data_IF_557217065982
#
_entry.id   IF_557217065982
#
_cell.length_a   1.000
_cell.length_b   1.000
_cell.length_c   1.000
_cell.angle_alpha   90.00
_cell.angle_beta   90.00
_cell.angle_gamma   90.00
#
_symmetry.space_group_name_H-M   'P 1'
#
loop_
_entity.id
_entity.type
_entity.pdbx_description
1 polymer ?
#
# COMPACT_ATOMS: atom_id res chain seq x y z
N UNK A 1 2.81 62.43 10.71
CA UNK A 1 3.01 62.21 8.97
C UNK A 1 4.48 62.08 9.03
N UNK A 2 5.18 61.18 8.65
CA UNK A 2 6.24 60.86 7.96
C UNK A 2 6.24 59.50 7.48
N UNK A 3 5.97 59.44 6.32
CA UNK A 3 6.28 58.63 5.09
C UNK A 3 7.63 57.51 5.14
N UNK A 4 7.94 56.41 5.35
CA UNK A 4 8.70 55.90 4.02
C UNK A 4 8.71 53.89 4.65
N UNK A 5 8.26 53.41 3.91
CA UNK A 5 8.91 53.34 2.01
C UNK A 5 9.48 52.02 1.84
N UNK A 6 9.09 50.95 2.62
CA UNK A 6 9.63 49.26 2.63
C UNK A 6 9.48 48.84 0.97
N UNK A 7 10.53 49.28 0.03
CA UNK A 7 11.09 48.91 -1.00
C UNK A 7 10.80 47.34 -1.69
N UNK A 8 10.40 46.57 -2.39
CA UNK A 8 9.95 45.57 -3.09
C UNK A 8 10.73 45.11 -3.29
N UNK A 9 11.96 44.03 -3.55
CA UNK A 9 12.61 43.64 -4.88
C UNK A 9 12.48 42.34 -4.90
N UNK A 10 12.33 42.49 -6.61
CA UNK A 10 11.92 41.17 -7.03
C UNK A 10 12.85 40.76 -7.88
N UNK A 11 13.32 39.34 -7.08
CA UNK A 11 14.47 38.91 -7.25
C UNK A 11 14.23 37.99 -8.97
N UNK A 12 14.94 38.57 -9.98
CA UNK A 12 15.43 38.64 -11.22
C UNK A 12 15.84 36.49 -11.84
N UNK A 13 15.54 36.38 -12.62
CA UNK A 13 15.77 34.75 -13.25
C UNK A 13 17.30 34.70 -13.38
N UNK A 14 17.42 33.97 -12.73
CA UNK A 14 18.76 32.49 -13.84
C UNK A 14 17.84 31.36 -14.56
N UNK A 15 17.76 32.07 -15.72
CA UNK A 15 17.68 31.00 -17.30
C UNK A 15 19.12 30.17 -17.83
N UNK A 16 18.96 28.67 -17.46
CA UNK A 16 20.09 28.06 -18.21
C UNK A 16 19.88 28.15 -19.36
N UNK A 17 20.92 27.74 -20.05
CA UNK A 17 21.51 27.63 -21.36
C UNK A 17 20.67 26.26 -21.92
N UNK A 18 19.98 26.30 -22.84
CA UNK A 18 19.66 25.23 -24.08
C UNK A 18 20.78 24.59 -24.64
N UNK A 19 20.71 22.93 -24.68
CA UNK A 19 21.43 22.12 -25.63
C UNK A 19 20.34 21.48 -26.50
N UNK A 20 20.77 22.39 -28.04
CA UNK A 20 20.37 22.29 -29.36
C UNK A 20 21.37 20.86 -29.79
N UNK A 21 20.47 20.06 -29.33
CA UNK A 21 21.31 18.54 -30.02
C UNK A 21 20.55 18.04 -31.40
N UNK A 22 20.82 18.91 -32.35
CA UNK A 22 19.56 17.85 -33.91
C UNK A 22 20.82 16.42 -33.65
N UNK A 23 20.19 15.01 -34.35
CA UNK A 23 20.85 14.25 -34.87
C UNK A 23 19.55 14.20 -36.05
N UNK A 24 20.05 14.18 -37.21
CA UNK A 24 19.50 13.92 -38.81
C UNK A 24 18.89 12.34 -38.78
N UNK A 25 17.43 12.23 -39.63
CA UNK A 25 17.17 11.12 -39.98
C UNK A 25 18.45 10.23 -40.90
N UNK A 26 17.11 9.04 -41.35
CA UNK A 26 17.48 7.89 -41.97
C UNK A 26 16.61 6.96 -41.77
N UNK A 27 15.44 6.84 -42.14
CA UNK A 27 15.27 6.46 -44.15
C UNK A 27 14.74 4.93 -44.02
N UNK A 28 14.09 3.86 -43.57
CA UNK A 28 14.09 2.66 -44.09
C UNK A 28 12.11 3.07 -44.27
N UNK A 29 11.72 2.86 -45.15
CA UNK A 29 10.29 2.25 -45.32
C UNK A 29 10.50 0.27 -46.15
N UNK A 30 8.84 0.36 -46.42
CA UNK A 30 8.13 -0.52 -46.97
C UNK A 30 8.17 -1.94 -46.07
N UNK A 31 7.01 -2.13 -46.03
CA UNK A 31 6.51 -4.23 -45.85
C UNK A 31 4.82 -3.76 -45.08
N UNK A 32 3.90 -3.73 -45.95
CA UNK A 32 2.70 -4.20 -45.66
C UNK A 32 3.05 -5.56 -45.99
N UNK A 33 2.89 -6.82 -45.41
CA UNK A 33 2.43 -7.64 -45.94
C UNK A 33 1.92 -8.76 -45.30
N UNK A 34 0.76 -9.62 -45.47
CA UNK A 34 0.44 -11.31 -45.33
C UNK A 34 -0.10 -10.76 -43.93
N UNK A 35 -1.39 -10.58 -43.16
CA UNK A 35 -1.91 -11.61 -42.86
C UNK A 35 -2.23 -13.25 -43.19
N UNK A 36 -1.55 -14.02 -42.50
CA UNK A 36 -1.43 -15.12 -42.79
C UNK A 36 -3.06 -15.71 -42.10
N UNK A 37 -3.68 -16.18 -42.97
CA UNK A 37 -5.15 -16.90 -42.71
C UNK A 37 -4.39 -18.48 -42.63
N UNK A 38 -4.05 -19.32 -41.12
CA UNK A 38 -4.47 -20.54 -41.01
C UNK A 38 -5.43 -21.05 -39.98
N UNK A 39 -6.57 -21.20 -41.43
CA UNK A 39 -7.89 -22.37 -40.91
C UNK A 39 -7.00 -23.35 -40.48
N UNK A 40 -6.89 -23.37 -39.07
CA UNK A 40 -6.76 -24.58 -37.99
C UNK A 40 -8.08 -24.76 -37.41
N UNK A 41 -9.37 -25.61 -37.47
CA UNK A 41 -10.26 -26.33 -37.29
C UNK A 41 -9.99 -26.67 -35.86
N UNK A 42 -10.52 -26.38 -34.65
CA UNK A 42 -10.44 -27.33 -33.25
C UNK A 42 -12.05 -27.50 -33.27
N UNK A 43 -13.00 -28.39 -33.72
CA UNK A 43 -13.75 -29.04 -32.66
C UNK A 43 -13.54 -30.02 -32.03
N UNK A 44 -13.10 -29.16 -30.53
CA UNK A 44 -13.04 -29.83 -29.57
C UNK A 44 -13.79 -29.56 -28.27
N UNK A 45 -15.09 -30.61 -27.85
CA UNK A 45 -15.85 -30.94 -27.01
C UNK A 45 -15.71 -29.76 -25.88
N UNK A 46 -16.71 -29.63 -25.22
CA UNK A 46 -16.67 -28.93 -23.83
C UNK A 46 -17.15 -29.83 -23.05
N UNK A 47 -16.08 -30.70 -23.12
CA UNK A 47 -15.45 -31.62 -21.63
C UNK A 47 -15.94 -30.96 -20.88
N UNK A 48 -17.18 -31.01 -19.77
CA UNK A 48 -17.17 -30.37 -18.26
C UNK A 48 -16.16 -30.74 -17.71
N UNK A 49 -15.98 -29.85 -16.83
CA UNK A 49 -14.73 -29.83 -15.70
C UNK A 49 -15.58 -29.81 -14.66
N UNK A 50 -15.80 -31.13 -13.72
CA UNK A 50 -16.30 -31.51 -12.75
C UNK A 50 -16.02 -30.31 -11.85
N UNK A 51 -16.77 -29.75 -11.68
CA UNK A 51 -16.78 -28.82 -10.11
C UNK A 51 -16.54 -29.48 -9.52
N UNK A 52 -15.47 -29.39 -8.89
CA UNK A 52 -14.83 -29.78 -7.30
C UNK A 52 -15.23 -28.38 -6.80
N UNK A 53 -16.87 -28.33 -5.81
CA UNK A 53 -17.05 -27.94 -5.07
C UNK A 53 -16.55 -28.40 -4.18
N UNK A 54 -16.03 -27.21 -3.53
CA UNK A 54 -14.78 -26.61 -2.67
C UNK A 54 -15.36 -26.93 -1.14
N UNK A 55 -15.92 -27.89 -0.59
CA UNK A 55 -16.64 -27.83 0.64
C UNK A 55 -15.81 -27.01 1.82
N UNK A 56 -16.19 -25.64 1.96
CA UNK A 56 -15.78 -24.58 3.15
C UNK A 56 -15.89 -25.81 4.14
N UNK A 57 -14.41 -25.95 4.39
CA UNK A 57 -14.39 -26.51 6.33
C UNK A 57 -14.69 -25.75 7.33
N UNK A 58 -15.84 -26.05 8.33
CA UNK A 58 -16.19 -24.84 8.98
C UNK A 58 -15.23 -23.99 9.80
N UNK A 59 -14.44 -22.54 9.87
CA UNK A 59 -13.26 -22.11 10.67
C UNK A 59 -13.68 -22.14 11.94
N UNK A 60 -12.50 -22.50 12.63
CA UNK A 60 -12.44 -22.43 14.02
C UNK A 60 -12.88 -20.98 14.21
N UNK A 61 -13.78 -20.22 15.63
CA UNK A 61 -13.93 -19.42 16.25
C UNK A 61 -13.43 -18.31 15.98
N UNK A 62 -12.88 -17.59 15.60
CA UNK A 62 -12.04 -16.77 15.15
C UNK A 62 -12.16 -15.74 16.32
N UNK A 63 -10.77 -15.82 17.03
CA UNK A 63 -10.26 -14.33 17.73
C UNK A 63 -11.00 -13.02 17.92
N UNK A 64 -11.53 -12.41 18.69
CA UNK A 64 -12.51 -11.29 18.37
C UNK A 64 -11.42 -10.19 17.74
N UNK A 65 -11.71 -9.99 16.38
CA UNK A 65 -10.86 -8.91 15.76
C UNK A 65 -11.27 -8.10 16.46
N UNK A 66 -9.61 -7.15 16.26
CA UNK A 66 -9.51 -6.02 16.86
C UNK A 66 -10.23 -4.93 16.34
N UNK A 67 -10.98 -4.21 16.65
CA UNK A 67 -12.08 -3.25 15.76
C UNK A 67 -11.16 -1.44 15.71
N UNK A 68 -11.07 -1.02 15.17
CA UNK A 68 -10.51 0.00 14.99
C UNK A 68 -10.91 0.87 14.22
N UNK A 69 -11.30 2.44 15.08
CA UNK A 69 -11.78 3.12 14.23
C UNK A 69 -10.72 4.27 13.14
N UNK A 70 -11.71 4.81 12.09
CA UNK A 70 -10.85 5.40 11.28
C UNK A 70 -10.74 6.92 11.87
N UNK A 71 -9.42 7.23 12.17
CA UNK A 71 -9.61 8.49 12.64
C UNK A 71 -8.68 9.65 11.44
N UNK A 72 -9.01 9.13 10.25
CA UNK A 72 -8.62 10.14 9.53
C UNK A 72 -9.71 11.72 9.50
N UNK A 73 -8.93 13.21 9.51
CA UNK A 73 -9.73 13.92 10.05
C UNK A 73 -10.86 13.77 10.86
N UNK A 74 -12.14 13.92 10.60
CA UNK A 74 -13.36 13.22 11.62
C UNK A 74 -14.22 12.27 11.10
N UNK A 75 -13.63 11.18 10.48
CA UNK A 75 -14.26 9.50 9.62
C UNK A 75 -15.39 8.91 10.87
N UNK A 76 -14.62 8.47 11.63
CA UNK A 76 -15.32 7.60 13.04
C UNK A 76 -15.35 6.19 12.34
N UNK A 77 -15.44 5.94 11.31
CA UNK A 77 -15.72 4.34 10.56
C UNK A 77 -14.85 3.23 11.67
N UNK A 78 -15.88 2.41 11.04
CA UNK A 78 -15.44 1.14 11.46
C UNK A 78 -14.56 0.29 11.03
N UNK A 79 -13.20 0.36 11.33
CA UNK A 79 -12.40 -0.84 10.59
C UNK A 79 -12.75 -2.34 10.60
N UNK A 80 -13.31 -3.06 10.20
CA UNK A 80 -13.46 -4.44 10.70
C UNK A 80 -11.99 -5.69 10.23
N UNK A 81 -11.12 -4.90 9.22
CA UNK A 81 -9.68 -5.51 9.06
C UNK A 81 -9.06 -4.18 8.55
N UNK A 82 -8.15 -4.37 9.80
CA UNK A 82 -7.06 -3.50 9.55
C UNK A 82 -5.87 -3.26 9.31
N UNK A 83 -6.12 -4.57 8.17
CA UNK A 83 -5.10 -4.40 6.68
C UNK A 83 -4.98 -3.82 6.05
N UNK A 84 -3.35 -3.22 5.43
CA UNK A 84 -2.89 -2.15 4.61
C UNK A 84 -4.01 -2.14 3.40
N UNK A 85 -4.71 -3.46 2.08
CA UNK A 85 -5.23 -3.41 1.68
C UNK A 85 -7.22 -2.86 1.82
N UNK A 86 -7.29 -3.31 2.90
CA UNK A 86 -8.78 -3.34 3.56
C UNK A 86 -8.62 -1.62 4.21
N UNK A 87 -7.93 -0.74 4.72
CA UNK A 87 -7.37 0.63 4.92
C UNK A 87 -7.56 1.08 3.16
N UNK A 88 -6.75 0.91 2.83
CA UNK A 88 -6.84 1.70 0.72
C UNK A 88 -8.34 1.35 0.52
N UNK A 89 -9.15 0.31 0.54
CA UNK A 89 -10.18 0.39 0.11
C UNK A 89 -10.95 1.46 0.56
N UNK A 90 -10.88 1.76 2.50
CA UNK A 90 -11.66 2.22 3.13
C UNK A 90 -11.30 3.89 2.49
N UNK A 91 -10.18 3.96 2.35
CA UNK A 91 -9.67 5.13 2.21
C UNK A 91 -9.92 5.96 0.54
N UNK A 92 -10.05 5.24 -0.45
CA UNK A 92 -10.58 4.93 -1.68
C UNK A 92 -11.78 5.59 -1.56
N UNK A 93 -12.66 4.78 -0.86
CA UNK A 93 -14.22 4.97 -0.94
C UNK A 93 -14.96 6.37 0.24
N UNK A 94 -13.98 6.48 0.93
CA UNK A 94 -14.69 7.75 1.78
C UNK A 94 -13.61 8.97 1.70
N UNK A 95 -12.77 8.66 1.37
CA UNK A 95 -11.27 10.10 1.78
C UNK A 95 -10.88 10.06 -0.14
N UNK A 96 -11.36 9.91 -1.16
CA UNK A 96 -10.90 9.87 -2.75
C UNK A 96 -10.48 11.32 -2.66
N UNK A 97 -10.99 11.97 -2.62
CA UNK A 97 -10.47 13.41 -2.67
C UNK A 97 -9.08 13.98 -1.98
N UNK A 98 -8.76 13.07 -0.61
CA UNK A 98 -7.81 13.03 -0.17
C UNK A 98 -7.07 12.44 -0.31
N UNK A 99 -6.44 11.71 -1.33
CA UNK A 99 -5.80 10.57 -1.48
C UNK A 99 -5.28 10.88 -3.12
N UNK A 100 -3.68 10.76 -3.60
CA UNK A 100 -2.86 11.11 -4.65
C UNK A 100 -3.81 11.03 -5.88
N UNK A 101 -3.97 11.88 -6.81
CA UNK A 101 -4.51 11.05 -8.10
C UNK A 101 -3.93 10.06 -8.81
N UNK A 102 -4.73 9.53 -9.36
CA UNK A 102 -4.14 8.29 -10.15
C UNK A 102 -3.40 9.04 -11.61
N UNK A 103 -2.29 9.19 -11.76
CA UNK A 103 -1.67 9.57 -12.74
C UNK A 103 -2.00 8.30 -14.04
N UNK A 104 -1.78 8.84 -15.06
CA UNK A 104 -1.92 8.20 -16.00
C UNK A 104 -0.63 6.92 -15.86
N UNK A 105 -0.82 5.73 -16.65
CA UNK A 105 -0.65 4.33 -16.16
C UNK A 105 1.24 4.70 -16.55
N UNK A 106 1.61 4.62 -15.48
CA UNK A 106 3.34 4.58 -14.98
C UNK A 106 3.85 5.88 -14.36
N UNK A 107 2.94 6.92 -14.40
CA UNK A 107 3.50 8.03 -13.41
C UNK A 107 2.91 8.33 -12.18
N UNK A 108 3.26 8.52 -11.24
CA UNK A 108 2.94 9.09 -9.46
C UNK A 108 2.36 10.10 -9.84
N UNK A 109 0.87 10.54 -10.20
CA UNK A 109 -0.10 11.60 -10.15
C UNK A 109 0.50 12.88 -9.01
N UNK A 110 1.72 12.80 -8.00
CA UNK A 110 1.46 13.01 -6.64
C UNK A 110 1.91 12.59 -5.47
N UNK A 111 2.09 13.19 -4.66
CA UNK A 111 2.32 13.38 -3.05
C UNK A 111 1.21 13.82 -2.64
N UNK A 112 0.23 13.23 -1.63
CA UNK A 112 -0.48 13.82 -0.66
C UNK A 112 0.47 13.41 0.84
N UNK A 113 -0.56 14.21 2.15
CA UNK A 113 0.11 14.22 3.48
C UNK A 113 -1.14 13.07 4.16
N UNK A 114 -0.43 12.47 4.74
CA UNK A 114 -1.65 11.41 5.79
C UNK A 114 -2.13 12.63 6.80
N UNK A 115 -3.40 12.53 6.95
CA UNK A 115 -4.09 13.01 7.77
C UNK A 115 -4.83 12.45 9.34
N UNK A 116 -3.89 11.70 9.45
CA UNK A 116 -4.31 10.57 10.49
C UNK A 116 -3.90 11.63 11.58
N UNK A 117 -4.82 11.40 12.93
CA UNK A 117 -4.76 11.87 13.87
C UNK A 117 -4.98 11.02 14.92
N UNK A 118 -4.01 10.75 15.90
CA UNK A 118 -3.38 10.23 17.09
C UNK A 118 -3.37 10.67 18.33
N UNK A 119 -3.27 10.13 19.25
CA UNK A 119 -2.69 10.85 20.89
C UNK A 119 -1.36 11.54 20.71
N UNK A 120 -0.43 11.36 19.71
CA UNK A 120 0.65 11.77 19.27
C UNK A 120 0.71 13.36 18.96
N UNK A 121 -0.79 13.67 17.81
CA UNK A 121 -1.15 14.63 17.47
C UNK A 121 -1.40 14.32 15.52
N UNK A 122 -1.52 15.15 14.61
CA UNK A 122 -1.99 15.55 13.28
C UNK A 122 -0.45 14.24 12.77
N UNK A 123 -1.00 13.56 11.96
CA UNK A 123 0.51 12.44 11.24
C UNK A 123 0.74 13.64 10.19
N UNK A 124 2.39 13.59 9.39
CA UNK A 124 2.49 14.58 8.34
C UNK A 124 3.07 14.00 7.22
N UNK A 125 3.07 12.65 7.21
CA UNK A 125 3.85 11.70 6.53
C UNK A 125 3.41 11.94 5.03
N UNK A 126 4.47 12.24 3.83
CA UNK A 126 4.09 12.10 2.84
C UNK A 126 3.70 10.78 1.77
N UNK A 127 3.00 10.52 1.18
CA UNK A 127 2.28 9.12 0.72
C UNK A 127 2.28 9.21 -0.72
N UNK A 128 2.66 8.68 -1.55
CA UNK A 128 3.08 8.94 -3.14
C UNK A 128 1.98 8.35 -3.96
N UNK A 129 1.33 7.46 -2.89
CA UNK A 129 -0.05 6.49 -3.55
C UNK A 129 -0.94 6.24 -2.38
N UNK A 130 -2.04 5.90 -3.11
CA UNK A 130 -3.21 5.35 -2.06
C UNK A 130 -2.56 4.15 -1.17
N UNK A 131 -2.17 3.19 -1.89
CA UNK A 131 -1.42 1.95 -1.26
C UNK A 131 -0.34 2.55 -0.28
N UNK A 132 0.38 3.77 -0.33
CA UNK A 132 1.28 3.73 0.28
C UNK A 132 0.88 4.32 1.85
N UNK A 133 -0.36 5.10 1.89
CA UNK A 133 -1.12 5.60 2.77
C UNK A 133 -1.89 4.15 3.45
N UNK A 134 -2.43 3.04 2.64
CA UNK A 134 -3.04 1.80 3.58
C UNK A 134 -1.94 1.31 3.88
N UNK A 135 -0.95 1.18 3.85
CA UNK A 135 0.48 0.81 4.53
C UNK A 135 0.86 1.66 5.62
N UNK A 136 0.81 2.76 5.41
CA UNK A 136 1.30 3.74 6.56
C UNK A 136 0.67 3.49 7.65
N UNK A 137 -0.69 3.73 7.11
CA UNK A 137 -1.97 3.86 8.54
C UNK A 137 -1.72 2.48 9.06
N UNK A 138 -1.62 1.52 8.35
CA UNK A 138 -1.97 -0.01 8.86
C UNK A 138 -0.62 -0.11 10.40
N UNK A 139 0.41 0.30 9.49
CA UNK A 139 2.05 -0.30 10.56
C UNK A 139 2.32 0.88 11.89
N UNK A 140 2.01 2.24 11.14
CA UNK A 140 2.31 3.14 12.00
C UNK A 140 1.04 4.01 13.18
N UNK A 141 -0.21 3.95 12.96
CA UNK A 141 -1.02 4.21 13.53
C UNK A 141 -1.86 3.09 14.16
N UNK A 142 -2.20 2.12 13.05
CA UNK A 142 -3.17 1.20 14.13
C UNK A 142 -2.75 -0.25 14.01
N UNK A 143 -1.10 -0.22 14.20
CA UNK A 143 0.20 -1.49 14.67
C UNK A 143 0.05 -2.63 14.04
N UNK A 144 -1.02 -2.55 12.66
CA UNK A 144 -0.71 -4.07 12.67
C UNK A 144 0.30 -4.60 11.45
N UNK A 145 0.53 -5.70 11.54
CA UNK A 145 1.31 -6.63 11.45
C UNK A 145 2.41 -6.81 12.30
N UNK A 146 2.53 -6.34 13.60
CA UNK A 146 2.82 -6.47 14.54
C UNK A 146 2.24 -7.63 15.08
N UNK A 147 2.73 -9.21 15.22
CA UNK A 147 3.05 -10.56 15.22
C UNK A 147 2.97 -10.78 16.95
N UNK A 148 2.22 -10.64 18.24
CA UNK A 148 3.21 -10.58 19.28
C UNK A 148 3.37 -12.10 19.39
N UNK A 149 4.08 -12.27 20.42
CA UNK A 149 4.39 -13.81 20.69
C UNK A 149 3.30 -14.38 22.04
N UNK A 150 2.10 -14.92 21.75
CA UNK A 150 1.21 -15.18 22.87
C UNK A 150 2.38 -15.80 24.29
N UNK A 151 3.23 -16.43 24.10
CA UNK A 151 4.44 -16.19 25.14
C UNK A 151 4.71 -15.81 26.08
N UNK A 152 5.58 -15.05 25.50
CA UNK A 152 6.63 -13.66 26.21
C UNK A 152 6.02 -12.40 25.63
N UNK A 153 4.95 -11.94 24.73
CA UNK A 153 4.19 -10.48 24.54
C UNK A 153 5.26 -9.91 23.63
N UNK A 154 6.22 -10.75 22.95
CA UNK A 154 7.30 -9.94 22.23
C UNK A 154 6.71 -9.39 20.59
N UNK A 155 6.68 -8.11 20.39
CA UNK A 155 5.86 -7.87 18.98
C UNK A 155 7.42 -7.96 17.93
N UNK A 156 6.24 -8.52 16.49
CA UNK A 156 7.09 -8.65 15.36
C UNK A 156 6.49 -8.19 13.95
N UNK A 157 7.13 -7.13 13.57
CA UNK A 157 6.85 -6.52 12.41
C UNK A 157 6.37 -7.71 11.08
N UNK A 158 7.03 -9.15 11.00
CA UNK A 158 6.98 -10.60 9.91
C UNK A 158 6.65 -11.62 11.22
N UNK A 159 5.74 -12.58 10.07
CA UNK A 159 5.59 -13.82 10.12
C UNK A 159 6.10 -14.68 10.70
N UNK A 160 7.40 -14.79 9.96
CA UNK A 160 8.60 -15.44 9.90
C UNK A 160 9.41 -15.13 10.95
N UNK A 161 9.78 -14.22 11.47
CA UNK A 161 10.10 -13.48 13.02
C UNK A 161 9.53 -14.17 13.49
N UNK A 162 8.42 -14.18 14.16
CA UNK A 162 7.40 -14.64 14.96
C UNK A 162 7.73 -16.11 15.15
N UNK A 163 7.75 -16.47 14.00
CA UNK A 163 7.82 -18.37 13.95
C UNK A 163 9.02 -19.01 14.41
N UNK A 164 9.90 -17.91 13.90
CA UNK A 164 11.51 -18.35 14.23
C UNK A 164 11.73 -18.34 15.72
N UNK A 165 10.93 -16.95 16.26
CA UNK A 165 11.17 -16.71 17.58
C UNK A 165 10.12 -17.82 18.48
N UNK A 166 9.17 -18.36 18.12
CA UNK A 166 8.38 -18.94 19.03
C UNK A 166 9.15 -20.49 19.07
N UNK A 167 9.69 -20.37 18.09
CA UNK A 167 10.72 -21.91 17.56
C UNK A 167 11.77 -22.17 18.62
N UNK A 168 12.60 -20.84 18.69
CA UNK A 168 13.97 -20.98 18.73
C UNK A 168 14.48 -19.66 19.61
N UNK A 169 13.85 -18.63 19.96
CA UNK A 169 14.55 -17.75 20.86
C UNK A 169 13.15 -17.08 21.36
N UNK A 170 12.13 -17.99 22.43
CA UNK A 170 11.08 -17.64 22.89
C UNK A 170 11.72 -17.49 24.15
N UNK A 171 11.79 -16.68 25.30
CA UNK A 171 12.51 -17.07 26.53
C UNK A 171 11.33 -18.17 27.34
N UNK A 172 10.33 -17.76 27.05
CA UNK A 172 9.36 -18.55 27.84
C UNK A 172 9.40 -20.26 27.70
N UNK A 173 9.39 -20.58 26.25
CA UNK A 173 9.74 -21.86 25.37
C UNK A 173 11.51 -22.17 25.46
N UNK A 174 12.59 -21.33 25.82
CA UNK A 174 13.84 -21.79 26.08
C UNK A 174 13.98 -22.05 27.44
N UNK A 175 13.33 -20.83 28.50
CA UNK A 175 13.73 -21.58 29.54
C UNK A 175 12.46 -21.82 30.24
N UNK A 176 11.58 -22.87 29.59
CA UNK A 176 10.53 -24.10 30.26
C UNK A 176 11.18 -24.51 31.47
N UNK A 177 10.42 -24.57 32.86
CA UNK A 177 10.95 -24.97 34.24
C UNK A 177 11.26 -26.79 33.61
N UNK A 178 12.29 -26.67 34.00
CA UNK A 178 13.00 -28.69 33.82
C UNK A 178 11.55 -29.35 34.83
N UNK A 179 10.75 -30.01 33.61
CA UNK A 179 9.98 -30.20 33.99
C UNK A 179 11.01 -32.15 34.33
N UNK A 180 11.38 -32.14 35.47
CA UNK A 180 11.80 -33.21 35.80
C UNK A 180 10.39 -34.28 35.94
N UNK A 181 10.37 -35.29 35.11
CA UNK A 181 10.56 -36.50 35.85
C UNK A 181 10.50 -37.39 34.71
#
# INVERSE_FOLDING_TARGET
MASSGFQYFPNAGHAYPGNSGSYGASGHGGGHGGHGGYGGGYGGGHGGFPYHQQQQQPQPPTPPTPMAFCRWGNCGVILDELTGPAIKRHLQQFHDADMPPKGNAGQSGGSTRCQWTDESGSCDTECRSTVAHGRHVSTVHLGQGRMECMYCTKKFSRKDALKRHQEQYCPVLQHGPAFGM
#
